data_IF_122791990328
#
_entry.id   IF_122791990328
#
_cell.length_a   1.000
_cell.length_b   1.000
_cell.length_c   1.000
_cell.angle_alpha   90.00
_cell.angle_beta   90.00
_cell.angle_gamma   90.00
#
_symmetry.space_group_name_H-M   'P 1'
#
loop_
_entity.id
_entity.type
_entity.pdbx_description
1 polymer ?
#
# COMPACT_ATOMS: atom_id res chain seq x y z
N UNK A 1 -11.31 31.88 -23.24
CA UNK A 1 -10.52 32.38 -22.69
C UNK A 1 -9.75 31.33 -21.77
N UNK A 2 -8.52 30.75 -21.88
CA UNK A 2 -7.81 29.67 -21.30
C UNK A 2 -7.65 30.26 -19.65
N UNK A 3 -8.03 29.55 -18.66
CA UNK A 3 -7.38 29.25 -17.03
C UNK A 3 -6.72 29.19 -17.33
N UNK A 4 -5.21 29.82 -17.35
CA UNK A 4 -4.12 29.74 -16.49
C UNK A 4 -4.10 29.13 -15.50
N UNK A 5 -4.01 27.46 -14.89
CA UNK A 5 -3.59 27.43 -13.55
C UNK A 5 -2.09 27.99 -13.01
N UNK A 6 -2.11 29.03 -11.59
CA UNK A 6 -1.38 29.05 -11.64
C UNK A 6 0.07 28.29 -11.26
N UNK A 7 1.35 28.18 -11.63
CA UNK A 7 2.38 27.83 -11.83
C UNK A 7 2.98 27.71 -9.92
N UNK A 8 2.59 26.66 -9.36
CA UNK A 8 3.30 26.45 -7.85
C UNK A 8 4.41 26.88 -8.08
N UNK A 9 5.57 26.74 -8.62
CA UNK A 9 6.69 26.49 -8.86
C UNK A 9 7.69 27.73 -8.13
N UNK A 10 7.28 28.41 -7.23
CA UNK A 10 8.04 29.48 -6.65
C UNK A 10 7.29 29.23 -5.29
N UNK A 11 6.95 28.85 -4.52
CA UNK A 11 5.73 28.77 -3.46
C UNK A 11 7.87 28.31 -2.48
N UNK A 12 8.10 29.33 -1.45
CA UNK A 12 9.01 28.91 -0.15
C UNK A 12 8.38 29.29 1.12
N UNK A 13 8.62 28.30 1.46
CA UNK A 13 8.23 28.07 3.01
C UNK A 13 9.06 28.88 4.17
N UNK A 14 8.14 29.73 4.33
CA UNK A 14 8.13 30.91 5.29
C UNK A 14 9.48 30.58 6.40
N UNK A 15 8.91 29.46 7.07
CA UNK A 15 9.91 29.03 8.15
C UNK A 15 11.09 28.55 7.88
N UNK A 16 11.09 28.05 6.43
CA UNK A 16 12.36 26.98 6.49
C UNK A 16 13.74 27.14 5.70
N UNK A 17 13.48 28.83 4.30
CA UNK A 17 13.60 29.04 3.30
C UNK A 17 14.11 28.61 2.61
N UNK A 18 13.56 27.35 2.00
CA UNK A 18 13.70 26.54 1.09
C UNK A 18 12.74 26.06 0.60
N UNK A 19 12.57 26.07 -1.02
CA UNK A 19 11.96 25.86 -1.90
C UNK A 19 10.48 25.10 -1.44
N UNK A 20 9.49 25.36 -1.68
CA UNK A 20 8.40 23.54 -1.34
C UNK A 20 9.27 22.95 -2.33
N UNK A 21 9.01 21.39 -2.20
CA UNK A 21 10.10 20.63 -3.34
C UNK A 21 8.40 19.58 -3.14
N UNK A 22 7.77 20.22 -4.30
CA UNK A 22 6.35 19.56 -4.63
C UNK A 22 6.21 18.07 -4.97
N UNK A 23 6.88 17.74 -5.13
CA UNK A 23 8.05 16.37 -4.84
C UNK A 23 7.53 16.02 -3.68
N UNK A 24 7.57 16.30 -2.74
CA UNK A 24 7.85 15.35 -1.36
C UNK A 24 6.33 15.83 -0.08
N UNK A 25 5.19 16.18 -1.06
CA UNK A 25 3.90 16.39 -0.91
C UNK A 25 2.86 15.42 -0.24
N UNK A 26 3.42 14.57 -1.08
CA UNK A 26 2.35 13.21 -1.05
C UNK A 26 2.85 11.99 -0.17
N UNK A 27 4.11 12.38 0.46
CA UNK A 27 5.16 11.89 1.19
C UNK A 27 4.35 11.20 2.64
N UNK A 28 4.63 10.05 2.43
CA UNK A 28 3.94 8.83 3.58
C UNK A 28 4.99 9.09 5.04
N UNK A 29 4.19 9.60 5.60
CA UNK A 29 5.31 10.09 7.23
C UNK A 29 4.75 9.07 8.32
N UNK A 30 3.67 8.83 8.75
CA UNK A 30 3.46 7.77 9.81
C UNK A 30 1.94 6.91 8.99
N UNK A 31 2.52 5.65 9.68
CA UNK A 31 1.43 4.75 9.17
C UNK A 31 0.36 4.21 10.31
N UNK A 32 -1.11 3.55 10.57
CA UNK A 32 -1.63 3.13 11.51
C UNK A 32 -2.05 1.78 10.48
N UNK A 33 -1.40 0.41 11.17
CA UNK A 33 -2.21 -0.61 10.64
C UNK A 33 -3.76 -0.96 10.77
N UNK A 34 -4.36 -1.10 9.76
CA UNK A 34 -5.92 -1.37 9.79
C UNK A 34 -6.44 -3.20 10.41
N UNK A 35 -6.75 -2.95 11.90
CA UNK A 35 -6.93 -4.06 11.96
C UNK A 35 -8.31 -4.70 12.72
N UNK A 36 -9.67 -3.43 12.56
CA UNK A 36 -11.18 -3.41 12.60
C UNK A 36 -11.82 -4.41 11.60
N UNK A 37 -10.69 -4.27 10.68
CA UNK A 37 -11.55 -5.15 9.27
C UNK A 37 -12.19 -4.30 8.09
N UNK A 38 -12.14 -3.11 8.27
CA UNK A 38 -12.37 -2.36 7.68
C UNK A 38 -11.73 -2.32 5.77
N UNK A 39 -13.04 -1.94 5.17
CA UNK A 39 -12.38 -1.97 3.77
C UNK A 39 -12.39 -0.97 2.35
N UNK A 40 -11.83 -0.79 1.40
CA UNK A 40 -11.71 -0.45 0.47
C UNK A 40 -13.12 -0.42 -0.50
N UNK A 41 -14.02 -0.08 -0.53
CA UNK A 41 -15.05 0.09 -1.96
C UNK A 41 -14.59 0.09 -3.53
N UNK A 42 -14.25 -0.74 -4.50
CA UNK A 42 -14.15 -0.19 -5.32
C UNK A 42 -15.04 -1.17 -7.02
N UNK A 43 -15.04 -0.10 -8.02
CA UNK A 43 -16.00 -0.40 -8.94
C UNK A 43 -15.13 -1.02 -10.58
N UNK A 44 -15.29 -1.35 -11.44
CA UNK A 44 -14.74 -1.58 -12.51
C UNK A 44 -15.33 -1.64 -13.50
N UNK A 45 -15.15 -0.70 -14.58
CA UNK A 45 -15.83 -0.84 -15.82
C UNK A 45 -16.61 -2.33 -16.89
N UNK A 46 -15.51 -2.76 -16.51
CA UNK A 46 -15.64 -4.19 -17.24
C UNK A 46 -16.89 -5.16 -16.44
N UNK A 47 -17.20 -4.68 -14.98
CA UNK A 47 -18.79 -4.99 -15.19
C UNK A 47 -19.26 -4.03 -13.99
N UNK A 48 -20.15 -3.67 -14.98
CA UNK A 48 -20.99 -2.04 -14.39
C UNK A 48 -22.13 -2.35 -13.55
N UNK A 49 -22.07 -1.60 -12.24
CA UNK A 49 -22.96 -1.57 -11.40
C UNK A 49 -22.55 -3.05 -10.20
N UNK A 50 -21.49 -3.71 -10.36
CA UNK A 50 -20.77 -4.55 -9.01
C UNK A 50 -20.29 -3.76 -8.64
N UNK A 51 -19.66 -3.94 -7.20
CA UNK A 51 -18.85 -3.05 -5.84
C UNK A 51 -18.02 -4.70 -5.58
N UNK A 52 -16.79 -4.44 -5.38
CA UNK A 52 -15.53 -4.92 -4.83
C UNK A 52 -15.07 -4.55 -3.80
N UNK A 53 -14.69 -5.67 -2.76
CA UNK A 53 -14.36 -4.59 -1.64
C UNK A 53 -12.36 -5.51 -1.50
N UNK A 54 -11.89 -4.71 -0.58
CA UNK A 54 -10.22 -5.11 -0.54
C UNK A 54 -10.08 -4.28 0.73
N UNK A 55 -9.58 -5.41 1.73
CA UNK A 55 -9.58 -5.10 2.77
C UNK A 55 -7.96 -3.86 3.25
N UNK A 56 -8.51 -3.05 3.75
CA UNK A 56 -7.66 -1.88 3.99
C UNK A 56 -6.22 -2.47 4.94
N UNK A 57 -5.17 -2.18 3.68
CA UNK A 57 -3.66 -2.74 4.67
C UNK A 57 -3.20 -2.02 5.93
N UNK A 58 -3.16 -0.13 5.64
CA UNK A 58 -3.22 0.39 6.94
C UNK A 58 -4.04 2.00 6.40
N UNK A 59 -3.51 3.07 7.55
CA UNK A 59 -3.72 4.43 7.04
C UNK A 59 -3.04 5.28 7.35
N UNK A 60 -2.54 6.02 6.34
CA UNK A 60 -1.26 6.69 6.17
C UNK A 60 -1.29 8.30 6.24
N UNK A 61 -0.42 8.95 7.39
CA UNK A 61 -0.58 10.32 7.29
C UNK A 61 0.44 10.66 6.38
N UNK A 62 -0.13 11.61 5.49
CA UNK A 62 0.83 12.12 4.20
C UNK A 62 1.38 13.48 4.91
N UNK A 63 2.70 14.23 4.34
CA UNK A 63 2.80 15.35 4.36
C UNK A 63 2.13 16.63 4.48
N UNK A 64 1.20 16.88 3.31
CA UNK A 64 0.02 17.66 3.22
C UNK A 64 -0.70 17.94 4.51
N UNK A 65 -0.62 16.45 5.57
CA UNK A 65 -1.67 16.78 6.72
C UNK A 65 -3.16 15.35 5.95
N UNK A 66 -3.27 15.22 4.75
CA UNK A 66 -3.91 14.09 4.51
C UNK A 66 -3.92 13.24 5.04
N UNK A 67 -5.33 12.02 5.34
CA UNK A 67 -4.75 10.96 5.64
C UNK A 67 -5.77 10.00 4.80
N UNK A 68 -5.03 8.64 4.17
CA UNK A 68 -5.96 7.99 3.07
C UNK A 68 -5.71 6.61 3.73
N UNK A 69 -6.64 5.74 3.44
CA UNK A 69 -6.26 4.17 3.65
C UNK A 69 -5.36 3.72 2.33
N UNK A 70 -4.08 3.26 2.60
CA UNK A 70 -3.56 2.50 1.79
C UNK A 70 -3.97 0.87 1.26
N UNK A 71 -4.02 0.57 0.41
CA UNK A 71 -4.07 -0.75 -0.17
C UNK A 71 -3.14 -1.71 -1.28
N UNK A 72 -2.70 -2.51 -1.43
CA UNK A 72 -1.38 -3.45 -2.16
C UNK A 72 -2.80 -3.88 -3.29
N UNK A 73 -2.34 -3.15 -4.58
CA UNK A 73 -3.00 -2.78 -5.89
C UNK A 73 -2.02 -2.94 -7.01
N UNK A 74 -1.69 -4.20 -7.42
CA UNK A 74 -0.85 -4.65 -8.38
C UNK A 74 0.55 -4.80 -7.81
N UNK A 75 1.31 -3.85 -8.97
CA UNK A 75 2.68 -4.43 -8.31
C UNK A 75 2.93 -2.76 -7.32
N UNK A 76 2.27 -2.10 -6.94
CA UNK A 76 2.19 -1.21 -5.87
C UNK A 76 1.54 -0.83 -4.93
N UNK A 77 1.62 -0.33 -3.90
CA UNK A 77 0.92 0.56 -2.74
C UNK A 77 0.22 1.54 -3.24
N UNK A 78 -0.91 2.00 -3.47
CA UNK A 78 -1.77 2.96 -3.99
C UNK A 78 -2.57 3.32 -2.28
N UNK A 79 -2.65 5.03 -2.39
CA UNK A 79 -3.23 5.76 -1.78
C UNK A 79 -5.65 5.13 -2.34
N UNK A 80 -6.06 5.11 -1.18
CA UNK A 80 -7.77 4.66 -1.85
C UNK A 80 -8.03 6.07 -3.06
N UNK A 81 -8.09 7.06 -2.42
CA UNK A 81 -8.50 8.16 -3.20
C UNK A 81 -8.06 8.80 -4.64
N UNK A 82 -6.76 7.87 -4.91
CA UNK A 82 -5.62 7.96 -6.36
C UNK A 82 -6.29 6.72 -7.03
N UNK A 83 -6.98 5.85 -6.64
CA UNK A 83 -7.39 5.01 -7.68
C UNK A 83 -8.35 5.48 -8.66
N UNK A 84 -7.70 5.31 -9.79
CA UNK A 84 -8.73 6.08 -10.88
C UNK A 84 -8.13 5.22 -12.06
N UNK A 85 -8.19 3.84 -11.69
CA UNK A 85 -7.42 3.42 -13.48
C UNK A 85 -9.13 2.59 -14.10
N UNK A 86 -9.83 2.80 -15.42
CA UNK A 86 -10.53 2.04 -16.53
C UNK A 86 -10.66 0.95 -16.13
N UNK A 87 -9.39 0.08 -16.20
CA UNK A 87 -9.48 -0.95 -16.48
C UNK A 87 -9.23 -1.60 -15.07
N UNK A 88 -8.93 -1.14 -14.13
CA UNK A 88 -8.22 -1.50 -13.05
C UNK A 88 -9.69 -1.50 -11.77
N UNK A 89 -9.69 -0.31 -11.63
CA UNK A 89 -10.81 0.27 -10.40
C UNK A 89 -10.71 1.45 -10.31
N UNK A 90 -12.59 2.01 -9.80
CA UNK A 90 -12.36 2.64 -9.40
C UNK A 90 -12.56 3.39 -7.92
N UNK A 91 -11.90 4.01 -7.07
CA UNK A 91 -12.76 3.99 -5.66
C UNK A 91 -13.84 4.91 -5.62
N UNK A 92 -14.26 4.27 -4.66
CA UNK A 92 -16.20 3.92 -4.11
C UNK A 92 -16.57 4.35 -2.74
N UNK A 93 -15.46 4.18 -1.93
CA UNK A 93 -15.81 4.66 -0.45
C UNK A 93 -14.76 3.74 0.30
N UNK A 94 -14.94 3.94 1.61
CA UNK A 94 -14.43 3.05 2.99
C UNK A 94 -16.00 2.21 3.32
N UNK A 95 -16.18 0.78 3.87
CA UNK A 95 -16.85 -0.22 4.48
C UNK A 95 -16.54 -0.72 5.32
N UNK A 96 -17.15 -0.19 6.58
CA UNK A 96 -17.48 -0.97 7.77
C UNK A 96 -18.47 -2.28 7.47
N UNK A 97 -17.80 -3.71 7.43
CA UNK A 97 -19.06 -4.63 7.43
C UNK A 97 -19.43 -5.21 8.39
N UNK A 98 -18.83 -4.92 9.55
CA UNK A 98 -19.37 -5.00 10.39
C UNK A 98 -20.48 -4.27 11.09
N UNK A 99 -20.56 -2.92 10.98
CA UNK A 99 -21.85 -2.11 11.43
C UNK A 99 -22.61 -1.65 10.00
N UNK A 100 -22.26 -2.44 9.05
CA UNK A 100 -22.77 -2.21 7.87
C UNK A 100 -22.72 -0.36 6.95
N UNK A 101 -21.71 0.20 7.27
CA UNK A 101 -21.67 1.52 7.07
C UNK A 101 -20.90 2.34 6.30
N UNK A 102 -20.93 2.85 5.06
CA UNK A 102 -19.96 3.55 4.17
C UNK A 102 -20.02 4.43 4.51
N UNK A 103 -18.37 4.90 4.48
CA UNK A 103 -17.82 6.84 5.10
C UNK A 103 -16.66 7.09 3.78
N UNK A 104 -16.06 8.06 3.45
CA UNK A 104 -15.46 8.38 2.58
C UNK A 104 -14.13 9.35 3.12
N UNK A 105 -13.79 9.36 4.51
CA UNK A 105 -12.91 10.24 5.45
C UNK A 105 -12.36 9.00 6.14
N UNK A 106 -11.19 9.47 6.87
CA UNK A 106 -10.39 8.84 8.16
C UNK A 106 -11.38 8.46 9.15
N UNK A 107 -11.35 7.39 9.64
CA UNK A 107 -12.15 7.37 10.99
C UNK A 107 -11.28 8.09 11.92
N UNK A 108 -12.29 8.72 12.70
CA UNK A 108 -11.65 9.95 13.59
C UNK A 108 -10.82 9.55 14.66
N UNK A 109 -10.68 8.27 15.20
CA UNK A 109 -9.33 7.48 15.58
C UNK A 109 -8.36 7.50 15.28
N UNK A 110 -8.77 6.80 13.85
CA UNK A 110 -7.41 6.66 13.22
C UNK A 110 -6.46 8.39 13.00
N UNK A 111 -7.41 9.52 12.94
CA UNK A 111 -6.58 10.47 12.18
C UNK A 111 -5.90 10.72 13.90
N UNK A 112 -6.39 10.76 15.05
CA UNK A 112 -5.71 11.10 16.81
C UNK A 112 -4.61 10.38 16.92
N UNK A 113 -4.79 9.23 16.33
CA UNK A 113 -3.80 8.36 16.39
C UNK A 113 -2.41 8.58 15.39
N UNK A 114 -2.53 8.82 14.61
CA UNK A 114 -1.78 9.15 13.39
C UNK A 114 -1.48 10.79 13.77
N UNK A 115 -2.15 11.31 13.95
CA UNK A 115 -1.42 13.24 13.78
C UNK A 115 -0.84 12.84 15.48
N UNK A 116 -1.07 12.27 16.69
CA UNK A 116 -0.46 12.08 17.94
C UNK A 116 1.10 11.21 17.71
N UNK A 117 1.16 10.13 16.96
CA UNK A 117 2.01 9.78 16.64
C UNK A 117 3.00 9.98 15.88
N UNK A 118 2.40 11.25 14.96
CA UNK A 118 3.52 12.09 14.27
C UNK A 118 4.56 12.82 15.16
N UNK A 119 3.92 13.13 15.99
CA UNK A 119 4.12 14.57 17.06
C UNK A 119 5.18 13.87 17.84
N UNK A 120 4.87 12.70 18.46
CA UNK A 120 5.88 11.84 19.12
C UNK A 120 6.99 11.45 18.71
N UNK A 121 6.82 10.58 17.93
CA UNK A 121 8.09 9.85 17.01
C UNK A 121 8.90 11.24 15.88
N UNK A 122 8.32 12.43 15.70
CA UNK A 122 8.93 13.39 15.02
C UNK A 122 10.45 12.87 14.90
N UNK A 123 10.86 12.59 13.78
CA UNK A 123 12.08 12.51 12.96
C UNK A 123 13.12 13.52 12.31
N UNK A 124 14.06 13.90 12.65
CA UNK A 124 14.62 15.47 11.99
C UNK A 124 15.89 15.15 11.17
N UNK A 125 15.69 13.57 11.18
CA UNK A 125 17.07 12.93 9.93
C UNK A 125 16.37 13.40 8.46
N UNK A 126 17.71 13.40 7.59
CA UNK A 126 17.87 13.50 6.49
C UNK A 126 17.62 11.99 5.56
N UNK A 127 18.13 10.79 6.05
CA UNK A 127 18.73 10.04 5.96
C UNK A 127 17.71 9.30 4.96
N UNK A 128 17.50 8.91 3.99
CA UNK A 128 16.59 8.53 3.00
C UNK A 128 15.84 7.02 3.39
N UNK A 129 17.41 6.41 3.70
CA UNK A 129 17.03 4.67 3.72
C UNK A 129 16.93 4.50 5.19
N UNK A 130 16.93 5.27 5.86
CA UNK A 130 15.99 5.21 7.65
C UNK A 130 14.58 4.23 7.54
N UNK A 131 15.04 3.27 8.47
CA UNK A 131 13.55 3.01 8.36
C UNK A 131 12.74 3.52 9.57
N UNK A 132 11.46 4.21 9.58
CA UNK A 132 10.39 4.95 10.36
C UNK A 132 9.95 4.70 11.17
N UNK A 133 9.21 3.35 10.62
CA UNK A 133 8.18 2.10 10.91
C UNK A 133 8.03 1.24 10.16
N UNK A 134 7.96 -0.37 10.85
CA UNK A 134 7.54 -1.39 10.13
C UNK A 134 6.51 -1.95 11.31
N UNK A 135 5.80 -2.43 10.85
CA UNK A 135 4.62 -3.28 11.70
C UNK A 135 4.56 -4.36 10.52
N UNK A 136 3.46 -5.85 10.97
CA UNK A 136 3.26 -6.88 10.59
C UNK A 136 2.37 -6.84 9.27
N UNK A 137 2.39 -7.69 8.47
CA UNK A 137 0.96 -7.90 7.34
C UNK A 137 -0.07 -8.49 7.89
N UNK A 138 -1.19 -8.09 8.12
CA UNK A 138 -2.47 -8.68 8.52
C UNK A 138 -3.90 -8.86 7.93
N UNK A 139 -3.26 -8.53 6.52
CA UNK A 139 -3.93 -8.81 5.38
C UNK A 139 -4.24 -9.97 5.05
N UNK A 140 -3.08 -10.79 4.89
CA UNK A 140 -2.67 -11.98 4.14
C UNK A 140 -2.30 -11.52 3.02
N UNK A 141 -1.44 -10.59 2.89
CA UNK A 141 -0.89 -10.66 1.28
C UNK A 141 -0.04 -11.10 1.20
N UNK A 142 0.16 -11.56 -0.55
CA UNK A 142 1.30 -11.98 -0.81
C UNK A 142 1.71 -11.28 -2.00
N UNK A 143 2.75 -11.74 -2.26
CA UNK A 143 3.98 -10.84 -3.66
C UNK A 143 3.58 -12.72 -4.50
N UNK A 144 3.79 -12.30 -5.51
CA UNK A 144 3.66 -12.64 -6.69
C UNK A 144 5.46 -12.87 -7.38
N UNK A 145 6.39 -13.93 -7.52
CA UNK A 145 7.81 -13.85 -8.24
C UNK A 145 7.49 -14.51 -9.25
N UNK A 146 8.29 -13.90 -10.29
CA UNK A 146 8.77 -14.39 -11.15
C UNK A 146 9.43 -14.28 -12.59
N UNK A 147 10.67 -15.35 -12.69
CA UNK A 147 11.84 -15.25 -13.52
C UNK A 147 11.17 -15.17 -15.09
N UNK A 148 10.10 -15.69 -15.43
CA UNK A 148 9.73 -16.15 -16.90
C UNK A 148 8.49 -15.86 -17.56
N UNK A 149 7.97 -14.24 -17.23
CA UNK A 149 6.93 -13.26 -17.50
C UNK A 149 5.14 -14.33 -16.91
N UNK A 150 5.73 -15.17 -15.69
CA UNK A 150 4.55 -15.63 -15.86
C UNK A 150 4.41 -17.21 -15.33
N UNK A 151 4.90 -17.52 -16.40
CA UNK A 151 5.18 -18.98 -16.74
C UNK A 151 5.59 -19.87 -15.37
N UNK A 152 6.11 -19.48 -14.64
CA UNK A 152 6.43 -20.61 -13.29
C UNK A 152 6.48 -19.07 -12.23
N UNK A 153 5.38 -19.60 -11.16
CA UNK A 153 5.19 -18.66 -9.57
C UNK A 153 5.60 -18.96 -8.88
N UNK A 154 5.81 -17.83 -7.88
CA UNK A 154 6.15 -18.22 -6.66
C UNK A 154 4.88 -17.24 -5.80
N UNK A 155 4.39 -18.01 -4.92
CA UNK A 155 3.71 -17.10 -4.12
C UNK A 155 4.70 -16.69 -2.88
N UNK A 156 5.09 -15.58 -2.40
CA UNK A 156 5.36 -15.47 -0.90
C UNK A 156 4.46 -14.49 -0.21
N UNK A 157 4.51 -15.20 0.89
CA UNK A 157 4.02 -14.27 2.39
C UNK A 157 4.49 -12.94 2.61
N UNK A 158 3.65 -12.13 2.56
CA UNK A 158 4.69 -10.53 3.35
C UNK A 158 4.52 -10.61 4.71
N UNK A 159 5.83 -10.56 5.43
CA UNK A 159 5.91 -10.88 6.51
C UNK A 159 5.72 -9.60 7.43
N UNK A 160 5.56 -8.34 6.14
CA UNK A 160 5.73 -6.96 7.34
C UNK A 160 5.94 -5.74 6.23
N UNK A 161 6.02 -4.45 6.72
CA UNK A 161 5.83 -3.46 5.87
C UNK A 161 6.25 -2.51 6.51
N UNK A 162 7.29 -2.22 5.29
CA UNK A 162 8.53 -1.18 6.06
C UNK A 162 8.43 0.21 5.24
N UNK A 163 8.13 1.23 6.23
CA UNK A 163 8.39 2.77 5.66
C UNK A 163 9.59 3.20 6.07
N UNK A 164 9.99 3.46 5.00
CA UNK A 164 11.83 4.23 5.13
C UNK A 164 10.81 6.02 5.20
N UNK A 165 11.92 6.78 5.52
CA UNK A 165 12.15 8.24 6.00
C UNK A 165 11.73 8.90 4.87
N UNK A 166 11.93 8.20 3.74
CA UNK A 166 11.71 8.90 1.79
C UNK A 166 10.01 8.84 1.51
N UNK A 167 9.23 8.15 2.39
CA UNK A 167 7.87 7.54 2.22
C UNK A 167 8.13 6.41 1.66
N UNK A 168 8.90 5.56 0.77
CA UNK A 168 8.89 4.61 0.10
C UNK A 168 8.21 3.33 1.68
N UNK A 169 7.25 2.51 0.82
CA UNK A 169 6.30 1.81 1.53
C UNK A 169 6.85 0.61 0.99
N UNK A 170 7.82 -0.55 1.76
CA UNK A 170 8.57 -1.85 1.09
C UNK A 170 7.45 -2.98 1.70
N UNK A 171 7.17 -3.89 1.48
CA UNK A 171 6.50 -5.58 1.76
C UNK A 171 7.85 -6.21 1.82
N UNK A 172 7.92 -6.88 3.09
CA UNK A 172 9.47 -7.36 3.57
C UNK A 172 8.81 -9.19 3.35
N UNK A 173 10.01 -9.88 2.57
CA UNK A 173 8.79 -11.71 2.19
C UNK A 173 10.56 -11.62 2.63
N UNK A 174 10.23 -13.06 3.57
CA UNK A 174 11.05 -14.07 3.45
C UNK A 174 12.21 -14.74 2.67
N UNK A 175 13.49 -14.99 3.25
CA UNK A 175 14.27 -15.76 1.91
C UNK A 175 14.45 -16.71 2.87
N UNK A 176 13.80 -17.64 1.96
CA UNK A 176 13.23 -19.70 3.02
C UNK A 176 15.20 -19.90 2.63
N UNK A 177 16.19 -19.31 1.68
CA UNK A 177 17.62 -20.17 2.15
C UNK A 177 18.00 -19.64 3.31
N UNK A 178 17.83 -18.18 3.76
CA UNK A 178 18.38 -17.47 5.14
C UNK A 178 17.60 -17.70 6.25
N UNK A 179 16.81 -18.60 6.20
CA UNK A 179 15.18 -18.82 7.79
C UNK A 179 16.72 -19.65 8.43
N UNK A 180 16.99 -19.50 9.82
CA UNK A 180 17.85 -20.00 10.74
C UNK A 180 17.23 -20.09 11.53
N UNK A 181 15.70 -19.60 11.65
CA UNK A 181 14.97 -19.63 13.28
C UNK A 181 13.76 -19.67 12.57
N UNK A 182 12.59 -20.29 13.51
CA UNK A 182 10.91 -20.21 13.33
C UNK A 182 10.24 -19.87 14.78
N UNK A 183 9.42 -18.55 14.60
CA UNK A 183 8.70 -18.00 13.14
C UNK A 183 9.58 -17.23 13.20
N UNK A 184 9.80 -16.62 12.25
CA UNK A 184 10.25 -15.35 11.06
C UNK A 184 9.42 -13.92 12.00
N UNK A 185 10.34 -13.21 12.00
CA UNK A 185 9.98 -12.12 12.75
C UNK A 185 10.52 -10.86 12.13
N UNK A 186 9.55 -9.78 12.48
CA UNK A 186 10.36 -8.41 12.21
C UNK A 186 11.39 -8.09 12.30
N UNK A 187 12.47 -7.77 11.41
CA UNK A 187 14.16 -7.22 11.50
C UNK A 187 14.38 -8.14 11.62
N UNK A 188 13.99 -9.70 11.21
CA UNK A 188 15.10 -10.98 10.76
C UNK A 188 16.13 -10.66 9.60
N UNK A 189 17.17 -11.40 9.78
CA UNK A 189 18.07 -11.01 8.70
C UNK A 189 17.80 -11.53 7.72
N UNK A 190 16.75 -12.54 7.11
CA UNK A 190 16.24 -13.19 6.18
C UNK A 190 15.41 -12.19 5.31
N UNK A 191 14.76 -11.38 5.97
CA UNK A 191 13.63 -10.22 5.57
C UNK A 191 14.85 -9.45 4.27
N UNK A 192 13.81 -9.52 3.55
CA UNK A 192 14.10 -8.53 2.30
C UNK A 192 12.96 -7.77 1.80
N UNK A 193 13.28 -6.66 0.98
CA UNK A 193 12.35 -5.77 -0.01
C UNK A 193 11.77 -6.63 -1.42
N UNK A 194 10.51 -7.17 -1.28
CA UNK A 194 9.99 -7.57 -2.54
C UNK A 194 9.73 -6.98 -3.14
N UNK A 195 9.69 -5.10 -3.65
CA UNK A 195 9.44 -4.19 -4.48
C UNK A 195 11.26 -4.37 -5.20
N UNK A 196 12.21 -4.33 -4.37
CA UNK A 196 13.21 -4.34 -4.82
C UNK A 196 14.23 -5.45 -5.33
N UNK A 197 13.05 -6.98 -5.64
CA UNK A 197 13.69 -8.06 -6.16
C UNK A 197 13.32 -8.12 -7.59
N UNK A 198 13.89 -8.36 -8.52
CA UNK A 198 14.15 -8.43 -9.96
C UNK A 198 12.54 -9.13 -10.44
N UNK A 199 12.13 -10.38 -9.88
CA UNK A 199 11.05 -11.13 -10.00
C UNK A 199 9.91 -10.59 -9.48
N UNK A 200 9.55 -9.50 -9.17
CA UNK A 200 8.34 -8.73 -8.38
C UNK A 200 7.47 -8.76 -9.42
N UNK A 201 6.35 -9.11 -9.79
CA UNK A 201 5.17 -8.98 -10.27
C UNK A 201 4.16 -8.23 -9.45
N UNK A 202 3.49 -9.01 -8.92
CA UNK A 202 2.38 -8.53 -8.41
C UNK A 202 2.08 -8.80 -6.64
N UNK A 203 1.09 -7.81 -5.93
CA UNK A 203 0.69 -8.40 -4.86
C UNK A 203 -0.90 -8.84 -5.11
N UNK A 204 -0.89 -9.90 -4.29
CA UNK A 204 -2.09 -10.42 -4.35
C UNK A 204 -2.67 -10.74 -2.68
N UNK A 205 -4.26 -10.82 -2.68
CA UNK A 205 -4.75 -11.00 -1.33
C UNK A 205 -5.30 -12.47 -0.97
N UNK A 206 -4.71 -12.81 -0.11
CA UNK A 206 -5.31 -14.31 0.61
C UNK A 206 -6.03 -14.89 -0.01
N UNK A 207 -7.20 -14.29 -0.46
CA UNK A 207 -8.47 -14.84 -0.47
C UNK A 207 -8.17 -15.35 -2.69
N UNK A 208 -7.45 -14.42 -2.83
CA UNK A 208 -7.14 -14.94 -4.57
C UNK A 208 -5.86 -15.55 -4.52
N UNK A 209 -4.75 -15.60 -3.87
CA UNK A 209 -3.66 -16.35 -3.47
C UNK A 209 -4.39 -17.79 -3.26
N UNK A 210 -5.22 -18.03 -2.72
CA UNK A 210 -5.46 -19.15 -2.48
C UNK A 210 -6.27 -19.59 -3.72
N UNK A 211 -7.13 -19.10 -4.45
CA UNK A 211 -7.62 -20.02 -5.39
C UNK A 211 -6.45 -20.33 -6.64
N UNK A 212 -5.35 -19.38 -6.78
CA UNK A 212 -4.20 -19.22 -7.67
C UNK A 212 -3.75 -20.76 -7.09
N UNK A 213 -3.33 -20.77 -5.88
CA UNK A 213 -2.74 -22.22 -5.08
C UNK A 213 -3.50 -23.23 -5.52
N UNK A 214 -4.79 -22.88 -5.74
CA UNK A 214 -5.67 -24.55 -5.93
C UNK A 214 -6.20 -24.94 -7.24
N UNK A 215 -5.37 -24.02 -8.25
CA UNK A 215 -5.43 -24.12 -9.40
C UNK A 215 -6.46 -24.04 -10.15
N UNK A 216 -7.32 -22.94 -9.79
CA UNK A 216 -8.45 -22.17 -10.23
C UNK A 216 -8.54 -21.47 -11.44
N UNK A 217 -8.95 -22.31 -12.52
CA UNK A 217 -8.89 -21.71 -13.98
C UNK A 217 -9.26 -20.10 -14.09
N UNK A 218 -10.39 -19.55 -13.56
CA UNK A 218 -10.97 -18.36 -13.50
C UNK A 218 -9.59 -17.18 -13.18
N UNK A 219 -9.24 -17.81 -11.65
CA UNK A 219 -7.74 -16.87 -10.61
C UNK A 219 -6.82 -16.33 -12.18
N UNK A 220 -5.96 -18.18 -12.62
CA UNK A 220 -5.36 -18.28 -13.10
C UNK A 220 -5.76 -17.35 -14.49
N UNK A 221 -6.68 -17.16 -15.42
CA UNK A 221 -7.03 -16.67 -16.37
C UNK A 221 -7.22 -14.90 -16.53
N UNK A 222 -7.44 -14.64 -15.08
CA UNK A 222 -7.51 -13.36 -14.39
C UNK A 222 -5.95 -12.61 -14.72
N UNK A 223 -5.01 -13.50 -14.21
CA UNK A 223 -3.46 -13.24 -14.42
C UNK A 223 -2.96 -13.23 -15.33
N UNK A 224 -3.74 -14.41 -16.74
CA UNK A 224 -3.24 -14.13 -18.19
C UNK A 224 -3.87 -12.57 -18.94
N UNK A 225 -4.41 -11.77 -18.06
CA UNK A 225 -5.11 -10.63 -18.55
C UNK A 225 -3.49 -9.49 -18.24
N UNK A 226 -3.35 -10.28 -17.06
CA UNK A 226 -2.42 -9.07 -16.36
C UNK A 226 -0.67 -9.87 -17.15
N UNK A 227 -0.51 -10.05 -18.24
CA UNK A 227 0.51 -10.25 -18.89
C UNK A 227 0.54 -9.70 -20.52
N UNK A 228 -0.46 -8.85 -20.72
CA UNK A 228 -0.51 -8.27 -22.25
C UNK A 228 -0.35 -6.88 -21.27
#
# INVERSE_FOLDING_TARGET
>A
MENKHPNISNIVDIFTRKPVDDTNIDKFIRLSPELDGLEMLYSNDSCPGKLYSIKILCWALMKNGTINALVPWLNKIVSSKELNDPLNGHWEGYYDSFHNHLFFEAPDHKEKELKTAENFFRNSSDDKDLVIQEFIDTTGTHVVLSEDQLQTIVLAHVTSWRLFNDGRLHAMIADETKITSTPVLIGDDCLFSAQEHKDFRYFFHYSIANKIKHGDQDAIASLNHLRT
#
